data_IF_321938985021
#
_entry.id   IF_321938985021
#
_cell.length_a   1.000
_cell.length_b   1.000
_cell.length_c   1.000
_cell.angle_alpha   90.00
_cell.angle_beta   90.00
_cell.angle_gamma   90.00
#
_symmetry.space_group_name_H-M   'P 1'
#
loop_
_entity.id
_entity.type
_entity.pdbx_description
1 polymer ?
#
# COMPACT_ATOMS: atom_id res chain seq x y z
N UNK A 1 -37.52 -25.97 91.38
CA UNK A 1 -36.92 -26.88 91.54
C UNK A 1 -35.54 -27.09 90.64
N UNK A 2 -34.72 -27.79 91.63
CA UNK A 2 -32.79 -27.24 90.57
C UNK A 2 -32.47 -26.62 90.37
N UNK A 3 -31.30 -25.50 90.94
CA UNK A 3 -29.76 -25.89 91.16
C UNK A 3 -29.28 -26.13 89.72
N UNK A 4 -28.80 -25.66 89.04
CA UNK A 4 -27.06 -24.88 89.43
C UNK A 4 -26.35 -24.31 88.15
N UNK A 5 -25.55 -23.16 88.92
CA UNK A 5 -24.23 -22.65 87.81
C UNK A 5 -23.73 -23.78 87.04
N UNK A 6 -22.91 -23.06 85.88
CA UNK A 6 -21.39 -22.49 86.26
C UNK A 6 -21.12 -21.38 85.17
N UNK A 7 -19.82 -20.73 85.70
CA UNK A 7 -19.54 -19.61 85.25
C UNK A 7 -18.32 -20.49 84.53
N UNK A 8 -17.31 -19.77 83.11
CA UNK A 8 -16.42 -19.70 82.74
C UNK A 8 -16.30 -18.95 81.64
N UNK A 9 -15.47 -17.31 81.50
CA UNK A 9 -14.87 -16.59 80.98
C UNK A 9 -14.09 -17.31 79.38
N UNK A 10 -14.26 -16.12 78.24
CA UNK A 10 -12.79 -15.77 77.96
C UNK A 10 -13.22 -14.48 76.68
N UNK A 11 -12.31 -13.61 76.71
CA UNK A 11 -12.38 -12.30 75.74
C UNK A 11 -11.44 -12.47 74.80
N UNK A 12 -12.33 -12.01 73.80
CA UNK A 12 -11.04 -11.48 73.00
C UNK A 12 -11.99 -10.11 71.79
N UNK A 13 -11.35 -9.15 71.92
CA UNK A 13 -11.11 -7.79 71.09
C UNK A 13 -11.49 -8.40 69.36
N UNK A 14 -11.80 -8.03 68.88
CA UNK A 14 -11.73 -7.43 67.54
C UNK A 14 -12.31 -6.21 66.69
N UNK A 15 -11.93 -5.17 66.07
CA UNK A 15 -12.93 -4.04 65.45
C UNK A 15 -12.40 -4.17 63.92
N UNK A 16 -12.89 -3.79 62.96
CA UNK A 16 -12.76 -3.40 61.81
C UNK A 16 -13.68 -3.98 61.00
N UNK A 17 -14.29 -3.19 59.69
CA UNK A 17 -14.20 -3.72 58.01
C UNK A 17 -15.38 -3.57 57.39
N UNK A 18 -15.76 -2.15 56.91
CA UNK A 18 -16.29 -2.02 56.10
C UNK A 18 -15.96 -2.40 54.73
N UNK A 19 -16.13 -3.33 54.26
CA UNK A 19 -15.43 -3.49 52.36
C UNK A 19 -16.60 -3.20 51.32
N UNK A 20 -16.07 -1.95 50.93
CA UNK A 20 -16.34 -1.65 49.55
C UNK A 20 -16.11 -2.65 48.59
N UNK A 21 -17.00 -2.64 47.53
CA UNK A 21 -16.94 -4.09 46.46
C UNK A 21 -16.15 -2.82 45.22
N UNK A 22 -14.89 -3.17 44.97
CA UNK A 22 -14.36 -2.50 43.54
C UNK A 22 -14.79 -3.61 42.59
N UNK A 23 -15.26 -3.14 41.81
CA UNK A 23 -15.50 -4.32 40.33
C UNK A 23 -13.75 -3.86 39.92
N UNK A 24 -13.26 -5.09 39.55
CA UNK A 24 -11.71 -4.36 39.02
C UNK A 24 -12.19 -4.98 37.21
N UNK A 25 -12.51 -3.84 36.61
CA UNK A 25 -12.34 -4.41 35.42
C UNK A 25 -11.06 -4.98 34.65
N UNK A 26 -11.31 -5.96 34.03
CA UNK A 26 -9.84 -6.44 33.71
C UNK A 26 -9.53 -5.35 32.90
N UNK A 27 -7.89 -5.51 32.74
CA UNK A 27 -7.34 -4.49 31.63
C UNK A 27 -7.26 -5.35 30.47
N UNK A 28 -7.86 -4.07 29.40
CA UNK A 28 -8.13 -4.51 28.02
C UNK A 28 -6.41 -4.37 27.66
N UNK A 29 -5.76 -5.21 26.71
CA UNK A 29 -4.87 -5.75 26.36
C UNK A 29 -4.15 -4.01 25.23
N UNK A 30 -4.10 -3.04 26.27
CA UNK A 30 -2.99 -2.07 25.41
C UNK A 30 -2.26 -2.98 24.52
N UNK A 31 -2.33 -2.29 22.99
CA UNK A 31 -1.40 -2.94 21.91
C UNK A 31 -0.04 -3.32 22.09
N UNK A 32 0.04 -4.46 22.56
CA UNK A 32 1.66 -4.23 23.19
C UNK A 32 2.40 -4.09 22.13
N UNK A 33 3.32 -2.69 22.01
CA UNK A 33 4.41 -2.69 20.49
C UNK A 33 4.97 -4.50 20.65
N UNK A 34 5.00 -4.80 19.29
CA UNK A 34 5.80 -5.30 18.80
C UNK A 34 7.15 -5.22 17.91
N UNK A 35 7.93 -4.70 19.21
CA UNK A 35 9.73 -4.82 18.89
C UNK A 35 9.90 -6.08 18.96
N UNK A 36 9.22 -6.68 17.76
CA UNK A 36 9.99 -7.75 17.20
C UNK A 36 11.27 -7.02 16.09
N UNK A 37 12.33 -7.26 16.33
CA UNK A 37 13.18 -7.23 15.54
C UNK A 37 12.59 -6.84 13.89
N UNK A 38 12.30 -6.15 13.11
CA UNK A 38 12.19 -6.48 12.05
C UNK A 38 13.17 -6.72 10.95
N UNK A 39 13.31 -8.19 10.87
CA UNK A 39 14.00 -9.17 9.75
C UNK A 39 13.56 -8.84 8.24
N UNK A 40 15.18 -8.86 7.69
CA UNK A 40 14.97 -9.31 6.22
C UNK A 40 14.18 -9.89 5.56
N UNK A 41 13.67 -10.09 4.49
CA UNK A 41 13.08 -11.36 3.96
C UNK A 41 11.42 -11.16 4.56
N UNK A 42 11.22 -10.47 5.57
CA UNK A 42 10.17 -10.92 7.03
C UNK A 42 8.75 -10.00 6.34
N UNK A 43 7.87 -11.01 6.23
CA UNK A 43 6.12 -10.67 5.87
C UNK A 43 5.32 -10.50 6.65
N UNK A 44 4.72 -9.60 7.03
CA UNK A 44 3.35 -9.52 8.42
C UNK A 44 2.34 -8.83 7.72
N UNK A 45 1.05 -9.72 7.99
CA UNK A 45 0.28 -9.10 8.24
C UNK A 45 -0.29 -7.99 9.33
N UNK A 46 -0.42 -6.72 8.89
CA UNK A 46 -0.31 -5.29 9.83
C UNK A 46 -1.23 -5.38 10.78
N UNK A 47 -2.69 -5.98 10.55
CA UNK A 47 -3.74 -6.57 11.73
C UNK A 47 -3.40 -7.09 12.64
N UNK A 48 -3.41 -8.42 12.55
CA UNK A 48 -2.69 -9.03 13.66
C UNK A 48 -1.27 -9.21 14.22
N UNK A 49 -0.34 -8.61 13.36
CA UNK A 49 1.03 -8.82 13.51
C UNK A 49 1.75 -10.00 13.33
N UNK A 50 0.80 -11.04 12.73
CA UNK A 50 1.21 -12.39 12.39
C UNK A 50 2.53 -12.11 11.10
N UNK A 51 3.67 -12.78 11.80
CA UNK A 51 4.78 -13.04 10.45
C UNK A 51 4.16 -14.32 9.24
N UNK A 52 4.00 -13.82 8.19
CA UNK A 52 3.37 -15.15 6.83
C UNK A 52 4.66 -15.52 6.23
N UNK A 53 4.12 -16.54 5.91
CA UNK A 53 5.04 -17.06 4.62
C UNK A 53 4.32 -16.53 3.42
N UNK A 54 5.66 -16.74 2.18
CA UNK A 54 5.38 -15.71 0.97
C UNK A 54 4.12 -16.52 0.43
N UNK A 55 3.97 -18.03 0.88
CA UNK A 55 2.29 -18.76 0.03
C UNK A 55 1.55 -18.24 0.99
N UNK A 56 1.56 -18.15 2.02
CA UNK A 56 0.18 -17.14 3.00
C UNK A 56 -0.14 -15.79 2.50
N UNK A 57 0.92 -15.28 2.49
CA UNK A 57 0.58 -13.99 1.63
C UNK A 57 0.08 -14.04 0.06
N UNK A 58 0.01 -14.52 -0.49
CA UNK A 58 -0.17 -15.02 -2.07
C UNK A 58 -1.52 -15.63 -1.89
N UNK A 59 -1.51 -16.53 -0.85
CA UNK A 59 -3.49 -17.05 -0.35
C UNK A 59 -4.16 -15.54 -0.11
N UNK A 60 -3.66 -15.41 0.83
CA UNK A 60 -4.20 -13.29 1.29
C UNK A 60 -4.63 -12.88 0.12
N UNK A 61 -3.79 -12.56 -1.01
CA UNK A 61 -3.64 -10.88 -2.24
C UNK A 61 -4.50 -12.23 -3.04
N UNK A 62 -4.82 -13.40 -3.12
CA UNK A 62 -5.48 -13.82 -4.58
C UNK A 62 -6.98 -13.48 -4.07
N UNK A 63 -7.58 -13.39 -3.05
CA UNK A 63 -8.88 -13.44 -2.43
C UNK A 63 -9.35 -11.59 -2.25
N UNK A 64 -8.46 -10.53 -2.98
CA UNK A 64 -8.59 -9.53 -2.82
C UNK A 64 -9.00 -8.62 -4.81
N UNK A 65 -10.56 -8.71 -4.93
CA UNK A 65 -10.91 -8.00 -5.92
C UNK A 65 -9.79 -6.66 -6.49
N UNK A 66 -9.49 -6.02 -5.55
CA UNK A 66 -8.66 -5.05 -5.98
C UNK A 66 -7.42 -5.19 -5.31
N UNK A 67 -6.11 -5.03 -5.55
CA UNK A 67 -4.50 -5.44 -4.71
C UNK A 67 -4.26 -4.01 -5.43
N UNK A 68 -3.32 -2.84 -4.23
CA UNK A 68 -2.46 -2.62 -4.55
C UNK A 68 -1.17 -2.59 -4.11
N UNK A 69 -0.10 -2.58 -4.58
CA UNK A 69 1.15 -3.31 -4.27
C UNK A 69 2.06 -1.96 -4.23
N UNK A 70 2.85 -1.21 -3.12
CA UNK A 70 3.23 -0.27 -3.02
C UNK A 70 5.04 -0.36 -3.27
N UNK A 71 5.15 0.10 -4.04
CA UNK A 71 6.77 0.33 -4.08
C UNK A 71 7.70 1.51 -3.98
N UNK A 72 9.05 1.28 -3.51
CA UNK A 72 9.95 2.33 -3.99
C UNK A 72 10.69 2.01 -5.61
N UNK A 73 10.64 2.81 -6.09
CA UNK A 73 11.23 2.67 -7.65
C UNK A 73 12.26 2.79 -7.79
N UNK A 74 13.63 2.53 -7.37
CA UNK A 74 15.27 2.70 -7.39
C UNK A 74 15.30 1.29 -6.27
N UNK A 75 14.48 0.25 -5.77
CA UNK A 75 15.01 -0.99 -4.76
C UNK A 75 14.54 -2.05 -6.02
N UNK A 76 15.75 -2.60 -6.41
CA UNK A 76 15.68 -3.96 -7.17
C UNK A 76 14.57 -4.93 -6.73
N UNK A 77 14.95 -5.33 -5.13
CA UNK A 77 14.17 -6.32 -4.70
C UNK A 77 12.40 -6.21 -4.78
N UNK A 78 12.27 -5.29 -4.78
CA UNK A 78 10.53 -4.50 -5.07
C UNK A 78 10.75 -5.53 -6.30
N UNK A 79 11.15 -4.96 -7.35
CA UNK A 79 10.65 -5.24 -8.89
C UNK A 79 10.73 -6.62 -8.80
N UNK A 80 11.58 -7.28 -8.34
CA UNK A 80 11.70 -8.78 -7.97
C UNK A 80 10.61 -9.42 -7.25
N UNK A 81 9.90 -8.78 -6.85
CA UNK A 81 8.60 -8.95 -5.72
C UNK A 81 7.87 -8.97 -6.38
N UNK A 82 7.49 -7.92 -7.02
CA UNK A 82 6.70 -7.50 -8.19
C UNK A 82 6.39 -8.69 -9.51
N UNK A 83 7.09 -9.11 -10.10
CA UNK A 83 7.51 -9.97 -10.55
C UNK A 83 6.80 -11.12 -10.45
N UNK A 84 7.36 -11.37 -9.31
CA UNK A 84 7.13 -12.66 -8.79
C UNK A 84 5.39 -12.77 -8.07
N UNK A 85 4.95 -11.90 -7.70
CA UNK A 85 3.09 -11.46 -7.56
C UNK A 85 2.68 -11.90 -9.14
N UNK A 86 3.00 -11.29 -9.88
CA UNK A 86 2.31 -11.24 -11.43
C UNK A 86 2.97 -12.90 -11.94
N UNK A 87 3.86 -13.26 -11.61
CA UNK A 87 3.64 -14.83 -12.06
C UNK A 87 2.70 -15.63 -11.55
N UNK A 88 2.72 -15.71 -10.03
CA UNK A 88 2.24 -16.09 -9.03
C UNK A 88 0.79 -16.57 -8.85
N UNK A 89 0.05 -14.88 -8.57
CA UNK A 89 -1.34 -14.53 -8.53
C UNK A 89 -1.49 -15.59 -9.51
N UNK A 90 -1.44 -15.34 -10.92
CA UNK A 90 -2.45 -15.44 -12.01
C UNK A 90 -2.86 -17.34 -11.72
N UNK A 91 -1.64 -17.84 -10.95
CA UNK A 91 -1.90 -19.43 -10.97
C UNK A 91 -3.21 -19.84 -9.24
N UNK A 92 -3.50 -18.90 -8.93
CA UNK A 92 -3.82 -18.74 -7.43
C UNK A 92 -5.49 -18.20 -7.94
N UNK A 93 -5.51 -17.22 -8.91
CA UNK A 93 -7.04 -16.80 -9.26
C UNK A 93 -6.99 -16.19 -10.53
N UNK A 94 -8.23 -16.21 -11.46
CA UNK A 94 -8.34 -15.97 -12.56
C UNK A 94 -7.64 -14.18 -12.40
N UNK A 95 -6.91 -13.65 -12.75
CA UNK A 95 -6.05 -12.44 -13.23
C UNK A 95 -6.80 -11.77 -13.92
N UNK A 96 -7.75 -10.26 -14.01
CA UNK A 96 -8.66 -9.33 -14.62
C UNK A 96 -7.83 -8.46 -14.98
N UNK A 97 -6.34 -8.31 -14.83
CA UNK A 97 -6.17 -7.06 -15.21
C UNK A 97 -5.01 -6.17 -14.36
N UNK A 98 -3.46 -6.15 -15.03
CA UNK A 98 -2.13 -5.41 -14.23
C UNK A 98 -2.40 -3.97 -14.66
N UNK A 99 -2.49 -3.01 -13.75
CA UNK A 99 -2.25 -1.31 -13.95
C UNK A 99 -0.66 -1.38 -13.55
N UNK A 100 -0.12 0.15 -14.44
CA UNK A 100 0.89 0.38 -13.82
C UNK A 100 1.08 1.84 -13.73
N UNK A 101 1.69 2.55 -12.38
CA UNK A 101 1.65 4.09 -12.62
C UNK A 101 3.08 4.27 -13.19
N UNK A 102 3.97 3.73 -13.74
CA UNK A 102 4.58 3.72 -15.27
C UNK A 102 4.54 4.24 -16.35
N UNK A 103 3.29 3.76 -16.79
CA UNK A 103 2.48 3.89 -18.06
C UNK A 103 1.30 5.23 -17.95
N UNK A 104 1.27 5.34 -18.79
CA UNK A 104 0.35 6.74 -18.77
C UNK A 104 -0.72 6.54 -20.00
N UNK A 105 -1.74 7.46 -19.80
CA UNK A 105 -3.11 7.32 -20.27
C UNK A 105 -2.16 7.97 -21.88
N UNK A 106 -1.48 8.31 -22.93
CA UNK A 106 -1.04 8.20 -23.97
C UNK A 106 -0.40 7.09 -24.20
N UNK A 107 -0.04 6.12 -23.53
CA UNK A 107 0.97 4.99 -23.75
C UNK A 107 0.04 4.16 -24.01
N UNK A 108 -1.47 4.09 -23.67
CA UNK A 108 -2.20 2.41 -23.99
C UNK A 108 -2.61 2.59 -25.20
N UNK A 109 -2.37 3.15 -26.47
CA UNK A 109 -2.88 2.62 -27.69
C UNK A 109 -1.40 1.78 -27.79
N UNK A 110 -0.16 2.08 -27.70
CA UNK A 110 1.10 1.15 -27.94
C UNK A 110 1.05 0.48 -27.11
N UNK A 111 0.94 0.08 -25.52
CA UNK A 111 0.65 -0.81 -24.97
C UNK A 111 -0.20 -2.13 -25.24
N UNK A 112 -1.48 -2.15 -25.72
CA UNK A 112 -2.36 -2.58 -26.57
C UNK A 112 -2.05 -3.11 -28.27
N UNK A 113 -1.27 -2.69 -29.09
CA UNK A 113 -0.33 -2.76 -30.35
C UNK A 113 0.68 -3.34 -29.46
N UNK A 114 1.59 -3.52 -28.82
CA UNK A 114 2.86 -4.47 -28.42
C UNK A 114 2.13 -5.48 -27.72
N UNK A 115 1.52 -5.57 -26.92
CA UNK A 115 0.40 -7.20 -26.64
C UNK A 115 -0.21 -7.42 -27.52
N UNK A 116 -1.13 -7.35 -28.30
CA UNK A 116 -1.35 -7.85 -29.77
C UNK A 116 0.14 -8.64 -30.58
N UNK A 117 0.70 -7.68 -30.64
CA UNK A 117 1.72 -8.36 -31.31
C UNK A 117 2.97 -9.32 -30.31
N UNK A 118 2.76 -9.42 -29.42
CA UNK A 118 3.43 -10.32 -28.62
C UNK A 118 2.66 -11.95 -28.63
N UNK A 119 1.27 -11.46 -28.74
CA UNK A 119 0.46 -13.14 -29.06
C UNK A 119 0.76 -14.08 -30.27
N UNK A 120 1.85 -13.30 -30.47
CA UNK A 120 2.47 -13.96 -32.24
C UNK A 120 3.63 -14.92 -31.89
N UNK A 121 3.98 -14.76 -30.58
CA UNK A 121 5.09 -15.33 -29.36
C UNK A 121 6.61 -14.92 -30.18
N UNK A 122 6.89 -14.20 -30.82
CA UNK A 122 7.60 -13.28 -31.76
C UNK A 122 9.58 -13.69 -30.66
N UNK A 123 10.46 -14.23 -31.14
CA UNK A 123 11.57 -14.01 -31.01
C UNK A 123 11.94 -12.48 -31.04
N UNK A 124 11.84 -12.01 -29.74
CA UNK A 124 12.18 -10.17 -29.75
C UNK A 124 13.25 -10.19 -28.44
N UNK A 125 14.25 -9.00 -28.41
CA UNK A 125 14.79 -8.66 -27.44
C UNK A 125 14.14 -7.41 -27.32
N UNK A 126 14.16 -7.64 -25.70
CA UNK A 126 14.07 -6.49 -24.49
C UNK A 126 14.19 -4.94 -25.36
N UNK A 127 14.76 -4.62 -25.53
CA UNK A 127 14.76 -3.26 -25.95
C UNK A 127 14.02 -2.60 -27.29
N UNK A 128 13.58 -4.12 -28.14
CA UNK A 128 12.52 -3.58 -29.07
C UNK A 128 11.33 -3.50 -28.29
N UNK A 129 11.06 -3.51 -27.32
CA UNK A 129 9.36 -4.06 -26.44
C UNK A 129 9.42 -2.71 -25.72
N UNK A 130 10.60 -2.04 -24.96
CA UNK A 130 10.99 -0.93 -24.39
C UNK A 130 10.64 0.21 -25.62
N UNK A 131 11.26 0.59 -26.66
CA UNK A 131 10.94 1.48 -28.00
C UNK A 131 9.84 1.36 -28.31
N UNK A 132 9.13 0.19 -28.60
CA UNK A 132 7.47 0.33 -29.51
C UNK A 132 6.62 0.55 -28.11
N UNK A 133 6.54 0.42 -27.25
CA UNK A 133 6.24 1.45 -25.47
C UNK A 133 5.99 2.53 -25.57
N UNK A 134 7.33 2.72 -26.02
CA UNK A 134 7.90 4.43 -26.08
C UNK A 134 8.46 4.76 -24.10
N UNK A 135 8.96 3.60 -23.44
CA UNK A 135 9.11 3.23 -22.17
C UNK A 135 9.77 5.19 -21.85
N UNK A 136 8.96 5.51 -21.00
CA UNK A 136 9.88 7.13 -20.36
C UNK A 136 10.99 6.87 -19.45
N UNK A 137 11.93 7.48 -20.10
CA UNK A 137 13.43 7.50 -19.26
C UNK A 137 13.06 7.77 -18.11
N UNK A 138 11.81 8.35 -17.43
CA UNK A 138 12.48 8.26 -15.62
C UNK A 138 11.89 6.97 -15.17
N UNK A 139 11.71 6.17 -15.98
CA UNK A 139 11.67 4.14 -15.47
C UNK A 139 12.90 3.91 -15.80
N UNK A 140 13.81 3.41 -15.00
CA UNK A 140 15.26 2.57 -15.84
C UNK A 140 14.40 1.17 -16.40
N UNK A 141 14.78 0.95 -17.34
CA UNK A 141 14.12 -0.41 -18.40
C UNK A 141 14.37 -1.28 -17.39
N UNK A 142 16.17 -1.42 -16.99
CA UNK A 142 16.23 -2.62 -16.23
C UNK A 142 15.95 -2.64 -14.78
N UNK A 143 15.29 -2.11 -14.41
CA UNK A 143 14.07 -2.44 -13.56
C UNK A 143 12.98 -3.08 -13.37
N UNK A 144 12.00 -2.04 -14.66
CA UNK A 144 10.88 -2.85 -14.73
C UNK A 144 10.61 -3.87 -16.07
N UNK A 145 11.45 -3.82 -17.06
CA UNK A 145 11.53 -4.72 -17.96
C UNK A 145 10.89 -5.94 -17.82
N UNK A 146 10.95 -6.74 -17.07
CA UNK A 146 10.89 -8.07 -16.40
C UNK A 146 9.10 -7.59 -16.43
N UNK A 147 9.21 -6.97 -15.10
CA UNK A 147 7.82 -6.95 -14.73
C UNK A 147 6.51 -6.31 -16.13
N UNK A 148 7.10 -5.43 -17.17
CA UNK A 148 6.10 -4.92 -18.04
C UNK A 148 6.12 -6.18 -19.11
N UNK A 149 7.07 -6.58 -19.38
CA UNK A 149 7.38 -7.71 -20.54
C UNK A 149 6.24 -9.12 -19.76
N UNK A 150 6.16 -9.43 -18.91
CA UNK A 150 5.04 -10.44 -17.97
C UNK A 150 3.77 -10.15 -17.92
N UNK A 151 3.68 -8.41 -17.78
CA UNK A 151 2.19 -8.57 -18.09
C UNK A 151 1.45 -8.10 -19.66
N UNK A 152 2.38 -7.74 -20.21
CA UNK A 152 2.47 -7.97 -21.61
C UNK A 152 2.20 -9.59 -22.39
N UNK A 153 3.00 -10.01 -21.81
CA UNK A 153 2.46 -11.79 -22.21
C UNK A 153 1.39 -12.20 -21.13
N UNK A 154 0.89 -11.61 -20.29
CA UNK A 154 -0.07 -12.40 -19.67
C UNK A 154 -1.83 -12.44 -20.34
N UNK A 155 -2.52 -13.87 -20.04
CA UNK A 155 -3.87 -13.07 -21.05
C UNK A 155 -4.82 -12.02 -20.61
N UNK A 156 -4.00 -11.54 -19.34
CA UNK A 156 -5.92 -10.54 -19.12
C UNK A 156 -4.20 -9.05 -19.78
N UNK A 157 -5.18 -7.78 -19.51
CA UNK A 157 -4.70 -6.81 -20.02
C UNK A 157 -3.98 -5.67 -19.16
N UNK A 158 -2.64 -5.50 -19.58
CA UNK A 158 -1.92 -4.20 -18.96
C UNK A 158 -2.48 -3.06 -19.11
N UNK A 159 -2.91 -2.15 -18.17
CA UNK A 159 -3.38 -0.91 -18.04
C UNK A 159 -2.35 -0.05 -17.98
N UNK A 160 -2.53 1.45 -18.24
CA UNK A 160 -2.26 2.45 -17.61
C UNK A 160 -3.00 2.78 -16.11
N UNK A 161 -1.62 3.79 -15.69
CA UNK A 161 -2.84 4.27 -14.29
C UNK A 161 -2.04 5.19 -13.66
N UNK A 162 -1.59 6.29 -14.74
CA UNK A 162 -0.56 7.43 -14.78
C UNK A 162 -1.32 8.40 -15.76
N UNK A 163 -1.44 10.41 -15.19
CA UNK A 163 -1.81 11.10 -16.40
C UNK A 163 -0.47 11.38 -17.10
N UNK A 164 -0.93 11.77 -18.31
CA UNK A 164 0.11 12.43 -19.26
C UNK A 164 0.93 13.67 -18.50
N UNK A 165 2.18 13.53 -19.26
CA UNK A 165 3.43 14.70 -19.11
C UNK A 165 2.25 16.08 -19.89
N UNK A 166 1.69 16.38 -20.46
CA UNK A 166 0.97 17.14 -20.52
C UNK A 166 0.46 18.08 -19.17
N UNK A 167 -0.44 17.03 -18.96
CA UNK A 167 -1.50 17.43 -17.54
C UNK A 167 -0.86 17.34 -16.49
N UNK A 168 0.34 16.76 -16.24
CA UNK A 168 1.33 17.15 -15.17
C UNK A 168 1.64 18.74 -15.15
N UNK A 169 1.90 18.96 -16.37
CA UNK A 169 2.42 20.26 -16.83
C UNK A 169 1.44 21.62 -16.65
N UNK A 170 0.08 21.14 -17.02
CA UNK A 170 -1.00 21.94 -16.68
C UNK A 170 -1.40 22.15 -15.13
N UNK A 171 -1.31 21.29 -14.73
CA UNK A 171 -1.38 21.12 -13.02
C UNK A 171 -0.39 21.99 -12.58
N UNK A 172 0.90 22.12 -13.04
CA UNK A 172 2.07 22.27 -12.57
C UNK A 172 2.14 23.74 -12.45
N UNK A 173 1.39 24.44 -13.91
CA UNK A 173 0.83 26.13 -14.14
C UNK A 173 -0.38 26.31 -13.32
N UNK A 174 -1.37 25.76 -12.98
CA UNK A 174 -2.64 26.26 -12.29
C UNK A 174 -3.09 24.83 -11.66
N UNK A 175 -2.75 24.78 -10.55
CA UNK A 175 -3.12 23.94 -9.40
C UNK A 175 -4.61 23.42 -9.41
N UNK A 176 -5.09 22.23 -9.42
CA UNK A 176 -6.59 21.58 -9.37
C UNK A 176 -6.53 20.75 -8.45
N UNK A 177 -6.95 20.76 -7.61
CA UNK A 177 -7.31 19.52 -6.73
C UNK A 177 -8.71 19.09 -6.66
N UNK A 178 -8.95 17.32 -6.76
CA UNK A 178 -9.97 16.22 -6.83
C UNK A 178 -11.13 16.61 -5.91
N UNK A 179 -12.37 16.41 -6.30
CA UNK A 179 -12.96 16.36 -5.04
C UNK A 179 -13.39 15.67 -4.13
N UNK A 180 -13.80 15.39 -3.06
CA UNK A 180 -13.23 14.24 -2.22
C UNK A 180 -13.55 14.78 -0.66
N UNK A 181 -14.16 14.11 0.29
CA UNK A 181 -14.12 14.40 1.43
C UNK A 181 -12.85 13.62 2.33
N UNK A 182 -12.30 12.55 1.99
CA UNK A 182 -11.43 11.20 2.78
C UNK A 182 -9.59 11.66 2.05
N UNK A 183 -10.04 11.80 0.56
CA UNK A 183 -8.28 12.07 -0.41
C UNK A 183 -8.27 13.19 -0.12
N UNK A 184 -8.72 14.27 0.30
CA UNK A 184 -8.57 15.98 0.45
C UNK A 184 -8.66 16.75 1.52
N UNK A 185 -8.61 15.79 2.76
CA UNK A 185 -9.14 16.08 4.20
C UNK A 185 -7.44 16.58 4.40
N UNK A 186 -7.54 17.93 5.41
CA UNK A 186 -6.70 18.48 5.70
C UNK A 186 -5.26 18.01 6.05
N UNK A 187 -5.80 16.84 7.14
CA UNK A 187 -4.36 16.32 7.93
C UNK A 187 -3.57 15.27 6.51
N UNK A 188 -4.56 14.95 4.91
CA UNK A 188 -3.81 14.28 4.42
C UNK A 188 -2.88 14.83 3.55
N UNK A 189 -3.55 16.15 2.85
CA UNK A 189 -2.55 17.27 2.31
C UNK A 189 -1.97 17.60 2.90
N UNK A 190 -1.55 17.77 4.55
CA UNK A 190 -0.70 18.56 5.33
C UNK A 190 0.55 17.34 5.47
N UNK A 191 -0.24 15.62 5.53
CA UNK A 191 0.84 14.56 5.39
C UNK A 191 1.88 14.38 3.85
N UNK A 192 0.95 14.98 3.13
CA UNK A 192 1.47 15.04 1.44
C UNK A 192 2.35 16.11 1.42
N UNK A 193 1.90 17.36 1.73
CA UNK A 193 2.86 18.66 1.80
C UNK A 193 4.15 18.05 3.06
N UNK A 194 4.22 17.10 3.67
CA UNK A 194 5.70 16.99 4.26
C UNK A 194 6.60 16.11 3.42
N UNK A 195 5.80 15.01 3.05
CA UNK A 195 6.36 14.08 2.01
C UNK A 195 7.09 14.67 0.99
N UNK A 196 6.49 15.44 0.51
CA UNK A 196 6.75 16.48 -0.91
C UNK A 196 8.20 17.48 -0.47
N UNK A 197 7.73 17.87 0.69
CA UNK A 197 9.20 18.81 1.27
C UNK A 197 10.28 17.53 1.55
N UNK A 198 10.09 17.03 2.04
CA UNK A 198 11.27 15.69 2.72
C UNK A 198 11.50 14.98 0.87
N UNK A 199 10.89 14.52 0.40
CA UNK A 199 11.40 14.06 -1.41
C UNK A 199 12.48 15.74 -2.05
N UNK A 200 11.93 16.58 -1.53
CA UNK A 200 12.91 17.60 -2.43
C UNK A 200 14.04 18.50 -1.16
N UNK A 201 14.74 17.88 -0.40
CA UNK A 201 15.32 18.19 0.50
C UNK A 201 15.24 19.26 1.25
N UNK A 202 13.58 20.10 1.38
CA UNK A 202 13.24 20.82 1.61
C UNK A 202 13.13 22.26 1.11
N UNK A 203 13.80 21.64 -0.05
CA UNK A 203 13.94 22.93 -1.44
C UNK A 203 12.31 23.53 -2.10
N UNK A 204 11.30 23.19 -1.55
CA UNK A 204 10.08 23.41 -1.99
C UNK A 204 9.33 23.99 -1.42
N UNK A 205 8.65 25.14 -1.63
CA UNK A 205 7.80 26.01 -1.05
C UNK A 205 6.50 26.66 -2.09
N UNK A 206 5.60 27.11 -1.41
CA UNK A 206 4.74 28.28 -1.48
C UNK A 206 4.00 27.55 -3.11
N UNK A 207 4.27 28.71 -4.20
CA UNK A 207 3.30 27.94 -5.73
C UNK A 207 4.13 26.55 -5.73
N UNK A 208 5.13 26.08 -5.88
CA UNK A 208 5.82 24.84 -6.03
C UNK A 208 5.34 23.80 -5.70
N UNK A 209 5.36 23.72 -4.15
CA UNK A 209 4.82 22.75 -3.02
C UNK A 209 3.09 22.89 -3.40
N UNK A 210 2.28 23.92 -3.73
CA UNK A 210 1.13 23.89 -3.88
C UNK A 210 0.70 23.10 -5.46
N UNK A 211 1.81 23.04 -6.45
CA UNK A 211 1.35 22.52 -7.62
C UNK A 211 1.96 20.94 -7.65
N UNK A 212 2.42 20.84 -7.11
CA UNK A 212 3.25 19.39 -6.61
C UNK A 212 2.02 18.15 -5.52
N UNK A 213 1.29 19.34 -4.73
CA UNK A 213 0.79 18.56 -4.09
C UNK A 213 -0.75 18.24 -4.56
N UNK A 214 -1.49 19.06 -5.95
CA UNK A 214 -2.14 18.89 -6.99
C UNK A 214 -1.74 17.65 -7.60
N UNK A 215 -0.32 17.93 -8.07
CA UNK A 215 -0.23 16.91 -8.86
C UNK A 215 0.03 15.22 -8.29
N UNK A 216 0.00 15.09 -7.29
CA UNK A 216 0.22 14.32 -6.37
C UNK A 216 -1.06 13.36 -6.61
N UNK A 217 -2.37 14.62 -5.76
CA UNK A 217 -3.84 14.10 -5.28
C UNK A 217 -4.09 13.82 -7.03
N UNK A 218 -4.01 14.48 -8.25
CA UNK A 218 -4.95 14.15 -9.58
C UNK A 218 -4.17 13.02 -10.17
N UNK A 219 -2.79 12.25 -9.70
CA UNK A 219 -2.42 11.13 -10.20
C UNK A 219 -2.84 10.05 -9.38
N UNK A 220 -2.91 10.33 -7.49
CA UNK A 220 -4.31 9.15 -7.58
C UNK A 220 -5.10 9.24 -7.73
N UNK A 221 -5.75 10.35 -7.99
CA UNK A 221 -7.28 10.27 -8.46
C UNK A 221 -7.47 9.37 -9.47
N UNK A 222 -6.82 9.57 -10.29
CA UNK A 222 -7.08 9.36 -11.72
C UNK A 222 -6.51 7.68 -11.58
N UNK A 223 -5.26 6.98 -10.84
CA UNK A 223 -4.94 5.81 -10.75
C UNK A 223 -6.39 5.03 -9.61
N UNK A 224 -7.09 5.92 -8.66
CA UNK A 224 -8.30 5.34 -8.50
C UNK A 224 -9.19 5.05 -9.18
N UNK A 225 -9.16 5.40 -10.17
CA UNK A 225 -10.63 5.75 -11.53
C UNK A 225 -10.16 4.35 -12.21
N UNK A 226 -8.92 4.61 -12.85
CA UNK A 226 -8.53 3.29 -13.42
C UNK A 226 -8.59 1.88 -12.66
N UNK A 227 -7.90 1.77 -11.56
CA UNK A 227 -8.41 0.43 -10.52
C UNK A 227 -9.79 0.33 -10.15
N UNK A 228 -10.58 1.26 -10.15
CA UNK A 228 -12.10 0.91 -10.10
C UNK A 228 -12.67 0.75 -11.37
N UNK A 229 -12.69 1.21 -12.78
CA UNK A 229 -13.01 0.76 -13.93
C UNK A 229 -11.99 -0.74 -14.33
N UNK A 230 -11.19 -1.24 -14.17
CA UNK A 230 -10.41 -2.07 -14.59
C UNK A 230 -11.25 -3.48 -14.08
N UNK A 231 -10.94 -4.40 -15.01
CA UNK A 231 -11.55 -5.76 -14.76
C UNK A 231 -10.23 -6.46 -13.47
N UNK A 232 -11.91 -6.66 -12.78
CA UNK A 232 -11.21 -7.81 -11.36
C UNK A 232 -11.27 -8.83 -11.32
N UNK A 233 -10.50 -9.77 -10.66
CA UNK A 233 -9.16 -9.05 -10.12
C UNK A 233 -8.03 -8.54 -10.67
N UNK A 234 -7.51 -7.28 -9.85
CA UNK A 234 -6.94 -6.10 -10.44
C UNK A 234 -6.07 -5.93 -9.20
N UNK A 235 -4.54 -5.76 -9.95
CA UNK A 235 -3.40 -5.41 -9.54
C UNK A 235 -3.05 -4.24 -9.68
N UNK A 236 -2.52 -3.28 -9.24
CA UNK A 236 -1.79 -1.85 -8.81
C UNK A 236 -0.62 -1.61 -8.60
N UNK A 237 0.52 -1.74 -9.51
CA UNK A 237 1.91 -1.67 -8.65
C UNK A 237 1.87 -0.05 -8.93
N UNK A 238 2.36 0.66 -7.99
CA UNK A 238 2.50 1.96 -7.55
C UNK A 238 3.83 2.24 -6.50
N UNK A 239 4.28 3.62 -6.87
CA UNK A 239 5.08 4.09 -5.44
C UNK A 239 4.25 3.76 -4.27
N UNK A 240 4.85 3.97 -3.17
CA UNK A 240 4.20 3.79 -1.54
C UNK A 240 3.47 4.55 -1.15
N UNK A 241 3.64 5.75 -1.53
CA UNK A 241 3.01 6.96 -1.30
C UNK A 241 1.69 6.77 -1.60
N UNK A 242 1.64 6.13 -3.38
CA UNK A 242 0.39 6.06 -4.17
C UNK A 242 -0.36 5.38 -3.19
N UNK A 243 0.34 3.82 -2.99
CA UNK A 243 -0.76 2.75 -2.49
C UNK A 243 -0.89 3.22 -0.98
N UNK A 244 -0.01 3.73 -0.11
CA UNK A 244 -0.66 4.01 1.32
C UNK A 244 -2.24 4.28 1.43
N UNK A 245 -2.72 3.35 2.22
CA UNK A 245 -3.90 3.75 2.73
C UNK A 245 -4.20 5.36 3.52
N UNK A 246 -3.29 5.84 4.31
CA UNK A 246 -3.47 7.00 4.51
C UNK A 246 -3.29 7.98 3.86
N UNK A 247 -3.09 8.28 2.61
CA UNK A 247 -2.48 9.58 1.87
C UNK A 247 -2.68 9.43 0.66
N UNK A 248 -2.97 8.23 -0.22
CA UNK A 248 -2.87 7.56 -1.41
C UNK A 248 -4.43 7.37 -1.94
N UNK A 249 -3.88 6.29 -3.50
CA UNK A 249 -5.22 6.11 -3.74
C UNK A 249 -6.39 5.40 -3.37
N UNK A 250 -6.39 4.60 -2.24
CA UNK A 250 -7.19 3.84 -1.44
C UNK A 250 -8.30 4.72 -0.58
N UNK A 251 -7.91 6.26 -0.12
CA UNK A 251 -8.86 7.67 -0.13
C UNK A 251 -9.78 7.84 -1.10
N UNK A 252 -9.10 7.66 -2.43
CA UNK A 252 -9.36 8.44 -3.34
C UNK A 252 -10.62 7.85 -3.81
N UNK A 253 -10.34 6.01 -3.96
CA UNK A 253 -11.17 4.87 -4.13
C UNK A 253 -12.39 5.14 -2.70
N UNK A 254 -12.09 5.51 -1.92
CA UNK A 254 -13.20 5.82 -0.61
C UNK A 254 -14.21 6.91 -0.84
N UNK A 255 -13.79 7.74 -1.71
CA UNK A 255 -14.73 9.01 -2.12
C UNK A 255 -15.71 8.63 -3.47
N UNK A 256 -14.99 7.70 -4.19
CA UNK A 256 -15.08 7.64 -5.59
C UNK A 256 -16.18 6.22 -5.16
N UNK A 257 -15.94 5.44 -4.46
CA UNK A 257 -17.05 3.96 -4.46
C UNK A 257 -16.79 3.62 -3.26
N UNK A 258 -17.13 4.07 -2.26
CA UNK A 258 -16.90 3.32 -0.26
C UNK A 258 -16.80 1.89 -0.31
N UNK A 259 -17.67 1.25 -1.11
CA UNK A 259 -17.65 -0.21 -0.62
C UNK A 259 -16.76 -0.98 -1.55
N UNK A 260 -15.82 -0.14 -2.56
CA UNK A 260 -15.24 -1.27 -2.91
C UNK A 260 -13.12 -0.50 -2.78
N UNK A 261 -13.23 -1.40 -1.50
CA UNK A 261 -12.06 -0.76 -0.93
C UNK A 261 -10.79 -1.85 -1.50
N UNK A 262 -9.34 -1.30 -1.39
CA UNK A 262 -8.27 -2.16 -2.29
C UNK A 262 -7.98 -3.40 -1.04
N UNK A 263 -7.08 -4.00 -1.30
CA UNK A 263 -5.97 -4.32 -0.34
C UNK A 263 -5.05 -3.86 -0.37
N UNK A 264 -3.96 -3.40 0.50
CA UNK A 264 -2.68 -2.91 0.22
C UNK A 264 -1.62 -4.10 0.77
N UNK A 265 -0.36 -4.75 -0.05
CA UNK A 265 0.74 -5.04 0.15
C UNK A 265 1.92 -4.07 0.07
N UNK A 266 2.68 -3.24 1.41
CA UNK A 266 3.95 -2.34 0.93
C UNK A 266 5.08 -2.89 1.14
N UNK A 267 5.83 -2.83 -0.05
CA UNK A 267 7.36 -3.41 0.07
C UNK A 267 8.14 -2.34 0.66
N UNK A 268 8.52 -2.94 1.89
CA UNK A 268 9.68 -2.06 2.61
C UNK A 268 11.04 -2.01 2.83
N UNK A 269 11.54 -0.94 2.61
CA UNK A 269 13.18 -1.29 3.41
C UNK A 269 12.71 -1.78 5.18
N UNK A 270 13.95 -2.67 5.17
CA UNK A 270 14.54 -2.89 6.34
C UNK A 270 14.57 -1.85 7.43
N UNK A 271 13.60 -1.51 8.52
CA UNK A 271 14.02 -0.18 9.27
C UNK A 271 13.18 0.78 8.86
N UNK A 272 12.18 0.91 7.18
CA UNK A 272 11.06 1.99 7.27
C UNK A 272 9.72 1.14 8.90
N UNK A 273 9.07 2.03 9.31
CA UNK A 273 7.90 1.67 10.40
C UNK A 273 7.09 2.01 9.21
N UNK A 274 6.13 0.80 8.57
CA UNK A 274 4.93 0.47 8.30
C UNK A 274 3.89 0.11 8.96
N UNK A 275 2.71 0.54 9.01
CA UNK A 275 1.59 0.85 10.31
C UNK A 275 0.16 0.02 9.57
N UNK A 276 -0.91 -0.45 9.96
CA UNK A 276 -2.11 -0.75 9.91
C UNK A 276 -2.82 -0.11 8.78
N UNK A 277 -2.48 1.61 9.31
CA UNK A 277 -2.97 2.89 8.98
C UNK A 277 -2.63 2.92 7.20
N UNK A 278 -1.51 2.30 6.93
CA UNK A 278 -0.68 2.22 5.58
C UNK A 278 -0.78 1.12 4.31
N UNK A 279 -1.37 0.22 4.94
CA UNK A 279 -1.36 -0.93 4.60
C UNK A 279 -1.57 -1.96 4.93
N UNK A 280 -2.07 -3.05 4.61
CA UNK A 280 -2.71 -4.27 5.24
C UNK A 280 -1.84 -5.32 5.35
N UNK A 281 -0.99 -5.29 4.88
CA UNK A 281 0.69 -6.37 4.51
C UNK A 281 1.80 -5.46 4.22
N UNK A 282 2.83 -5.99 4.77
CA UNK A 282 3.95 -5.42 4.42
C UNK A 282 5.38 -6.51 4.45
N UNK A 283 6.21 -6.65 3.07
CA UNK A 283 7.18 -7.15 2.60
C UNK A 283 8.39 -6.18 3.30
N UNK A 284 9.13 -6.91 4.14
CA UNK A 284 10.32 -6.22 4.55
C UNK A 284 11.57 -6.96 3.59
N UNK A 285 12.18 -5.71 2.32
CA UNK A 285 13.39 -5.94 2.31
C UNK A 285 14.87 -5.44 2.17
N UNK A 286 15.84 -5.75 2.24
CA UNK A 286 16.91 -4.84 2.19
C UNK A 286 17.07 -3.43 1.49
N UNK A 287 17.13 -2.51 1.73
CA UNK A 287 17.94 -1.18 1.78
C UNK A 287 18.19 -1.35 0.13
N UNK A 288 17.91 -0.21 -0.55
CA UNK A 288 17.97 -0.19 -2.06
C UNK A 288 19.57 0.59 -1.55
N UNK A 289 21.10 0.38 -2.50
CA UNK A 289 22.33 0.80 -2.38
C UNK A 289 21.74 1.98 -2.44
N UNK A 290 22.82 2.88 -2.07
CA UNK A 290 22.95 4.12 -1.99
C UNK A 290 23.43 4.50 -3.49
N UNK A 291 22.87 5.77 -3.87
CA UNK A 291 23.56 6.48 -5.17
C UNK A 291 24.73 7.02 -4.36
N UNK A 292 25.82 6.12 -5.64
CA UNK A 292 27.26 6.55 -5.46
C UNK A 292 27.29 8.35 -5.93
#
# INVERSE_FOLDING_TARGET
MHKKLILSSLIALASLGLSACSQTTPPQPKASALKAAVVEGQILDLHSGKTLTESQLLTQLAAAPRLIVGEKHDNAEHHEIELWLIQNLVRQRPQGSVLLEMLTAGQQPRVAQVKNWLKEDPVVRDGRIQELLSWQKGWPWEMYGGVVTEALRAPYPLLNANIDRSRVMELYKKPEFPEGKKSTAPAVQDALRTTIIAMHDGNIEGQQLKSMLSIQQQRDRYMAQQLLNAPAPALLIAGGYHASKSIGVPLHMEDLAPSSRPVVLMLAEKGMKITADQADYVWFVKPAAAKR
#
